data_IF_940323117450
#
_entry.id   IF_940323117450
#
_cell.length_a   1.000
_cell.length_b   1.000
_cell.length_c   1.000
_cell.angle_alpha   90.00
_cell.angle_beta   90.00
_cell.angle_gamma   90.00
#
_symmetry.space_group_name_H-M   'P 1'
#
loop_
_entity.id
_entity.type
_entity.pdbx_description
1 polymer ?
#
# COMPACT_ATOMS: atom_id res chain seq x y z
N UNK A 1 9.38 -23.45 57.43
CA UNK A 1 10.07 -23.40 56.56
C UNK A 1 11.32 -22.39 56.58
N UNK A 2 12.64 -23.21 56.07
CA UNK A 2 14.19 -22.79 55.89
C UNK A 2 13.92 -21.65 55.16
N UNK A 3 15.00 -20.67 55.74
CA UNK A 3 15.37 -19.84 55.25
C UNK A 3 15.45 -19.52 53.85
N UNK A 4 16.52 -20.28 53.10
CA UNK A 4 16.76 -21.32 51.87
C UNK A 4 15.99 -21.02 51.36
N UNK A 5 14.58 -21.56 51.90
CA UNK A 5 13.64 -22.37 50.70
C UNK A 5 12.67 -20.53 50.03
N UNK A 6 12.46 -19.61 51.04
CA UNK A 6 12.13 -18.05 51.08
C UNK A 6 12.45 -17.57 50.11
N UNK A 7 14.21 -17.65 50.32
CA UNK A 7 15.17 -17.13 48.70
C UNK A 7 14.81 -17.45 47.53
N UNK A 8 13.99 -18.65 47.47
CA UNK A 8 14.03 -19.31 46.34
C UNK A 8 12.57 -18.88 45.70
N UNK A 9 11.73 -18.93 46.58
CA UNK A 9 10.44 -18.70 46.08
C UNK A 9 10.57 -17.08 45.81
N UNK A 10 11.29 -15.84 46.42
CA UNK A 10 11.41 -15.01 45.41
C UNK A 10 12.25 -14.63 44.57
N UNK A 11 13.29 -15.07 44.37
CA UNK A 11 13.97 -15.42 42.97
C UNK A 11 13.11 -15.79 41.98
N UNK A 12 12.57 -17.37 41.94
CA UNK A 12 11.40 -17.68 41.12
C UNK A 12 10.45 -16.35 40.42
N UNK A 13 9.66 -15.57 41.69
CA UNK A 13 9.08 -15.00 41.56
C UNK A 13 9.06 -13.26 40.93
N UNK A 14 10.57 -12.82 41.44
CA UNK A 14 10.85 -11.87 40.41
C UNK A 14 11.58 -12.65 38.96
N UNK A 15 12.03 -13.54 38.56
CA UNK A 15 12.67 -13.82 37.62
C UNK A 15 11.06 -13.92 36.41
N UNK A 16 9.97 -14.55 37.39
CA UNK A 16 8.49 -14.47 36.67
C UNK A 16 8.13 -13.20 35.98
N UNK A 17 7.89 -12.26 36.65
CA UNK A 17 7.98 -10.98 36.64
C UNK A 17 8.84 -10.14 35.44
N UNK A 18 9.95 -10.75 35.59
CA UNK A 18 11.02 -9.85 34.56
C UNK A 18 10.67 -10.22 33.09
N UNK A 19 10.56 -11.59 33.19
CA UNK A 19 10.23 -12.25 31.78
C UNK A 19 8.97 -12.12 30.75
N UNK A 20 7.93 -11.62 32.06
CA UNK A 20 6.58 -11.19 31.79
C UNK A 20 6.41 -9.89 31.45
N UNK A 21 7.58 -9.31 31.89
CA UNK A 21 7.66 -7.47 31.65
C UNK A 21 8.37 -7.59 30.42
N UNK A 22 9.50 -8.00 29.78
CA UNK A 22 10.11 -8.05 28.47
C UNK A 22 9.18 -8.87 27.49
N UNK A 23 8.60 -9.92 27.71
CA UNK A 23 7.41 -10.40 27.18
C UNK A 23 6.37 -9.31 26.24
N UNK A 24 5.94 -9.13 27.26
CA UNK A 24 5.18 -7.46 26.94
C UNK A 24 5.37 -6.63 26.11
N UNK A 25 6.47 -5.76 26.55
CA UNK A 25 7.56 -4.53 25.74
C UNK A 25 7.51 -5.42 24.70
N UNK A 26 8.11 -6.38 24.15
CA UNK A 26 8.42 -6.96 22.90
C UNK A 26 7.00 -7.12 22.14
N UNK A 27 6.44 -7.93 22.78
CA UNK A 27 4.95 -8.63 22.17
C UNK A 27 4.12 -7.03 21.34
N UNK A 28 4.21 -5.81 21.88
CA UNK A 28 3.63 -4.87 21.88
C UNK A 28 4.13 -3.70 20.66
N UNK A 29 5.62 -3.69 20.42
CA UNK A 29 6.10 -3.11 19.71
C UNK A 29 6.77 -4.19 18.46
N UNK A 30 6.30 -5.62 18.68
CA UNK A 30 6.32 -6.45 17.39
C UNK A 30 4.79 -6.25 16.65
N UNK A 31 3.92 -6.20 17.47
CA UNK A 31 2.35 -5.51 17.21
C UNK A 31 2.38 -4.40 16.50
N UNK A 32 2.68 -3.77 16.86
CA UNK A 32 2.77 -2.00 16.57
C UNK A 32 3.83 -2.06 15.09
N UNK A 33 4.98 -3.00 14.80
CA UNK A 33 5.54 -2.48 13.28
C UNK A 33 4.43 -3.54 12.33
N UNK A 34 4.22 -4.84 13.03
CA UNK A 34 3.39 -5.88 12.22
C UNK A 34 1.95 -4.65 11.37
N UNK A 35 1.30 -4.05 12.74
CA UNK A 35 0.34 -3.51 12.13
C UNK A 35 0.57 -2.19 10.96
N UNK A 36 1.63 -1.82 11.42
CA UNK A 36 2.14 -0.34 10.20
C UNK A 36 2.20 -1.22 8.94
N UNK A 37 3.20 -2.24 8.69
CA UNK A 37 3.26 -3.12 7.54
C UNK A 37 1.92 -3.47 6.73
N UNK A 38 0.98 -4.05 7.80
CA UNK A 38 -0.41 -4.45 7.44
C UNK A 38 -0.67 -2.85 6.70
N UNK A 39 -0.88 -2.03 7.25
CA UNK A 39 -1.77 -0.90 6.64
C UNK A 39 -0.87 -0.11 5.14
N UNK A 40 0.07 -0.44 5.39
CA UNK A 40 1.45 0.33 4.16
C UNK A 40 0.71 -0.95 3.12
N UNK A 41 0.71 -2.14 3.07
CA UNK A 41 0.54 -3.46 2.36
C UNK A 41 -0.74 -3.05 1.80
N UNK A 42 -2.00 -3.21 2.47
CA UNK A 42 -3.38 -2.90 2.26
C UNK A 42 -3.46 -1.55 1.17
N UNK A 43 -2.39 -0.56 1.63
CA UNK A 43 -2.60 1.12 1.27
C UNK A 43 -2.15 0.94 -0.96
N UNK A 44 -1.17 0.09 -0.74
CA UNK A 44 -0.48 -0.28 -2.11
C UNK A 44 -1.19 -1.48 -2.78
N UNK A 45 -2.28 -2.29 -1.96
CA UNK A 45 -3.21 -3.28 -2.88
C UNK A 45 -4.17 -2.23 -3.12
N UNK A 46 -4.55 -1.63 -2.43
CA UNK A 46 -5.61 -0.25 -3.08
C UNK A 46 -5.52 0.58 -4.03
N UNK A 47 -4.37 1.13 -4.22
CA UNK A 47 -3.57 2.19 -4.84
C UNK A 47 -3.63 0.77 -6.32
N UNK A 48 -2.78 -0.17 -6.51
CA UNK A 48 -2.64 -1.06 -7.44
C UNK A 48 -4.42 -1.59 -8.25
N UNK A 49 -5.44 -1.85 -7.50
CA UNK A 49 -6.13 -1.85 -7.64
C UNK A 49 -7.31 -0.97 -8.73
N UNK A 50 -7.32 0.31 -8.11
CA UNK A 50 -7.43 1.12 -8.46
C UNK A 50 -6.55 1.79 -10.19
N UNK A 51 -5.52 1.33 -10.29
CA UNK A 51 -4.75 1.34 -11.09
C UNK A 51 -5.20 0.84 -12.40
N UNK A 52 -5.24 -0.29 -11.77
CA UNK A 52 -5.54 -1.40 -13.18
C UNK A 52 -7.11 -1.25 -13.82
N UNK A 53 -7.98 -0.45 -12.96
CA UNK A 53 -9.34 -0.13 -13.54
C UNK A 53 -9.52 0.95 -14.32
N UNK A 54 -8.70 2.21 -13.95
CA UNK A 54 -8.49 3.59 -14.66
C UNK A 54 -7.52 3.04 -15.83
N UNK A 55 -6.57 1.75 -16.20
CA UNK A 55 -5.58 1.39 -16.89
C UNK A 55 -6.86 0.76 -17.78
N UNK A 56 -7.42 -0.27 -17.72
CA UNK A 56 -8.66 -0.56 -18.42
C UNK A 56 -9.84 -0.04 -19.33
N UNK A 57 -10.37 1.33 -18.41
CA UNK A 57 -10.58 2.29 -19.01
C UNK A 57 -10.02 3.33 -20.14
N UNK A 58 -8.84 3.24 -19.87
CA UNK A 58 -7.78 4.02 -20.75
C UNK A 58 -7.58 3.33 -21.87
N UNK A 59 -7.48 2.00 -21.72
CA UNK A 59 -7.39 0.63 -23.18
C UNK A 59 -8.27 0.96 -23.74
N UNK A 60 -9.95 1.02 -22.91
CA UNK A 60 -11.07 0.93 -24.24
C UNK A 60 -11.55 1.32 -25.51
N UNK A 61 -11.99 0.61 -26.40
CA UNK A 61 -12.47 1.58 -27.49
C UNK A 61 -13.14 2.59 -27.42
N UNK A 62 -13.84 2.99 -26.96
CA UNK A 62 -14.82 3.90 -26.47
C UNK A 62 -13.94 5.03 -26.12
N UNK A 63 -13.77 6.27 -27.07
CA UNK A 63 -13.61 7.25 -26.79
C UNK A 63 -13.79 7.97 -25.05
N UNK A 64 -14.88 7.98 -24.91
CA UNK A 64 -15.47 8.52 -23.32
C UNK A 64 -14.39 7.47 -22.31
N UNK A 65 -14.53 6.34 -22.66
CA UNK A 65 -14.29 5.45 -21.17
C UNK A 65 -12.39 5.77 -21.25
N UNK A 66 -11.97 6.08 -22.44
CA UNK A 66 -10.38 6.01 -22.38
C UNK A 66 -10.17 7.74 -21.90
N UNK A 67 -10.52 8.60 -22.07
CA UNK A 67 -10.61 9.55 -21.11
C UNK A 67 -10.87 9.64 -19.95
N UNK A 68 -11.92 9.09 -19.54
CA UNK A 68 -12.18 8.97 -18.00
C UNK A 68 -11.44 8.32 -17.50
N UNK A 69 -10.61 7.00 -17.74
CA UNK A 69 -9.61 6.65 -17.54
C UNK A 69 -8.20 7.24 -17.34
N UNK A 70 -8.07 7.88 -18.49
CA UNK A 70 -6.89 8.81 -18.43
C UNK A 70 -6.90 10.17 -17.15
N UNK A 71 -8.29 10.78 -17.19
CA UNK A 71 -8.80 11.57 -15.80
C UNK A 71 -8.58 10.60 -14.52
N UNK A 72 -8.59 9.62 -14.50
CA UNK A 72 -8.57 8.79 -13.10
C UNK A 72 -6.92 8.37 -12.60
N UNK A 73 -6.04 8.12 -13.88
CA UNK A 73 -5.25 7.79 -13.43
C UNK A 73 -4.00 9.11 -13.39
N UNK A 74 -4.89 10.64 -13.90
CA UNK A 74 -4.19 11.70 -13.44
C UNK A 74 -4.39 11.79 -12.06
N UNK A 75 -5.38 12.03 -11.39
CA UNK A 75 -6.28 12.13 -10.21
C UNK A 75 -5.24 10.88 -9.26
N UNK A 76 -4.75 9.44 -9.58
CA UNK A 76 -4.65 8.54 -8.95
C UNK A 76 -2.55 9.43 -8.87
N UNK A 77 -2.09 9.66 -10.03
CA UNK A 77 -0.23 10.25 -9.25
C UNK A 77 -0.47 11.56 -8.08
N UNK A 78 -1.93 11.56 -7.96
CA UNK A 78 -1.68 13.12 -6.95
C UNK A 78 -2.76 12.41 -5.56
N UNK A 79 -2.56 10.99 -5.64
CA UNK A 79 -2.74 10.77 -4.12
C UNK A 79 -1.79 10.27 -3.54
N UNK A 80 -2.28 10.86 -1.69
CA UNK A 80 -1.74 10.14 -1.14
C UNK A 80 -1.20 8.34 -0.66
N UNK A 81 -1.46 8.04 -1.79
CA UNK A 81 -1.52 6.36 -1.91
C UNK A 81 -0.24 6.38 -2.71
N UNK A 82 -0.39 7.15 -3.75
CA UNK A 82 0.68 6.79 -4.86
C UNK A 82 2.49 7.34 -4.34
N UNK A 83 3.40 6.09 -4.42
CA UNK A 83 4.54 5.94 -4.08
C UNK A 83 5.21 6.96 -5.38
N UNK A 84 6.55 7.07 -4.99
CA UNK A 84 7.13 7.65 -6.00
C UNK A 84 7.53 6.79 -7.57
N UNK A 85 7.67 5.10 -7.08
CA UNK A 85 7.60 4.47 -8.24
C UNK A 85 6.66 4.25 -9.00
N UNK A 86 5.22 4.33 -8.14
CA UNK A 86 3.97 4.13 -8.72
C UNK A 86 3.93 5.68 -9.72
N UNK A 87 4.36 6.91 -9.05
CA UNK A 87 4.13 7.68 -10.12
C UNK A 87 4.80 7.74 -11.42
N UNK A 88 6.21 6.99 -11.54
CA UNK A 88 6.56 6.93 -12.54
C UNK A 88 6.39 5.77 -13.62
N UNK A 89 5.90 4.53 -13.01
CA UNK A 89 4.96 4.07 -14.17
C UNK A 89 3.35 4.53 -14.30
N UNK A 90 2.95 5.31 -13.77
CA UNK A 90 1.71 6.30 -14.34
C UNK A 90 2.05 7.02 -15.52
N UNK A 91 3.35 7.96 -15.18
CA UNK A 91 3.63 8.46 -15.97
C UNK A 91 4.22 7.71 -17.64
N UNK A 92 4.91 6.78 -17.48
CA UNK A 92 5.03 6.19 -18.55
C UNK A 92 3.46 5.42 -19.45
N UNK A 93 3.24 4.88 -18.63
CA UNK A 93 1.54 4.61 -19.15
C UNK A 93 0.61 5.36 -19.86
N UNK A 94 0.54 6.51 -18.92
CA UNK A 94 -0.09 7.90 -19.37
C UNK A 94 0.22 8.16 -20.58
N UNK A 95 1.81 8.61 -20.96
CA UNK A 95 1.99 8.94 -21.87
C UNK A 95 2.00 8.02 -23.26
N UNK A 96 1.93 7.35 -23.47
CA UNK A 96 1.66 6.27 -24.70
C UNK A 96 0.06 5.71 -24.88
N UNK A 97 -0.89 6.02 -23.61
CA UNK A 97 -2.25 5.95 -23.93
C UNK A 97 -2.74 7.44 -24.01
N UNK A 98 -2.37 8.73 -24.14
CA UNK A 98 -2.42 9.89 -24.70
C UNK A 98 -1.84 9.83 -26.50
N UNK A 99 -0.79 9.48 -26.56
CA UNK A 99 0.04 8.88 -28.05
C UNK A 99 -1.26 8.49 -28.58
N UNK A 100 -1.73 7.07 -28.19
CA UNK A 100 -3.06 6.50 -29.02
C UNK A 100 -4.54 7.23 -29.41
N UNK A 101 -4.65 8.17 -27.97
CA UNK A 101 -6.20 8.99 -28.34
C UNK A 101 -5.71 9.89 -29.35
N UNK A 102 -4.10 10.22 -29.23
CA UNK A 102 -4.11 11.53 -30.43
C UNK A 102 -4.08 11.19 -31.65
N UNK A 103 -3.32 9.43 -31.63
CA UNK A 103 -3.21 9.23 -33.08
C UNK A 103 -4.89 8.85 -33.65
N UNK A 104 -5.80 8.35 -32.42
CA UNK A 104 -7.19 8.03 -33.11
C UNK A 104 -7.51 9.61 -33.40
N UNK A 105 -7.80 10.28 -32.98
CA UNK A 105 -8.34 11.56 -33.21
C UNK A 105 -8.19 12.23 -34.85
N UNK A 106 -6.62 11.82 -34.95
CA UNK A 106 -5.99 12.46 -36.26
C UNK A 106 -6.20 11.51 -36.98
N UNK A 107 -6.77 9.99 -37.15
CA UNK A 107 -7.11 9.22 -37.89
C UNK A 107 -8.79 9.26 -38.73
N UNK A 108 -9.72 9.78 -37.61
CA UNK A 108 -10.67 10.08 -37.35
C UNK A 108 -11.07 11.10 -38.75
N UNK A 109 -10.31 12.18 -39.13
CA UNK A 109 -10.46 12.75 -39.85
C UNK A 109 -10.30 12.93 -41.32
N UNK A 110 -10.61 11.56 -41.95
CA UNK A 110 -10.99 11.36 -43.62
C UNK A 110 -12.23 11.28 -44.09
N UNK A 111 -12.56 12.33 -44.81
CA UNK A 111 -13.95 12.79 -45.33
C UNK A 111 -14.21 11.17 -46.47
#
# INVERSE_FOLDING_TARGET
MSGSQLVVTIALGLLTVTGAFVGARMGVRANDRATKQREDAARREEWWRRFTWAADLALDDSSRKRVAGLKLMTKLARSELATHDDNQLLDVFTHDALDRLVRDAEGGERP
#
